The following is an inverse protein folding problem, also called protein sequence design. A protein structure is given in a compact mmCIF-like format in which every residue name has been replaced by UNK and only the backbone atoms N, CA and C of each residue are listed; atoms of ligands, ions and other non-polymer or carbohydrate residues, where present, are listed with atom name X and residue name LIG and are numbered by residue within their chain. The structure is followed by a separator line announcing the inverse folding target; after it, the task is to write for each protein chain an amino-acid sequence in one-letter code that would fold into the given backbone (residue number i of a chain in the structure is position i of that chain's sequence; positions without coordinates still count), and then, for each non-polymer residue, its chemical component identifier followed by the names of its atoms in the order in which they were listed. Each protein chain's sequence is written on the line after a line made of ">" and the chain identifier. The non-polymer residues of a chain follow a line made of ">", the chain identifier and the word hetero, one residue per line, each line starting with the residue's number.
data_IF_621897647371
#
_entry.id   IF_621897647371
#
_cell.length_a   1.000
_cell.length_b   1.000
_cell.length_c   1.000
_cell.angle_alpha   90.00
_cell.angle_beta   90.00
_cell.angle_gamma   90.00
#
_symmetry.space_group_name_H-M   'P 1'
#
loop_
_entity.id
_entity.type
_entity.pdbx_description
1 polymer ?
#
# COMPACT_ATOMS: atom_id res chain seq x y z
N UNK A 1 0.21 -0.28 19.25
CA UNK A 1 -0.85 -0.03 17.75
C UNK A 1 -0.89 -0.68 16.38
N UNK A 2 -1.93 -1.29 15.92
CA UNK A 2 -1.56 -1.67 15.01
C UNK A 2 -1.47 -1.01 13.24
N UNK A 3 -0.09 -1.41 13.15
CA UNK A 3 0.49 -0.68 11.39
C UNK A 3 -0.91 -0.03 11.13
N UNK A 4 -0.91 1.30 10.75
CA UNK A 4 -1.47 1.65 9.97
C UNK A 4 -1.38 2.20 8.48
N UNK A 5 -1.93 1.57 7.26
CA UNK A 5 -1.99 1.15 6.36
C UNK A 5 -1.55 2.69 5.32
N UNK A 6 -0.28 3.02 4.60
CA UNK A 6 -0.53 4.25 4.14
C UNK A 6 -0.32 4.16 2.63
N UNK A 7 -0.94 2.79 1.56
CA UNK A 7 -1.46 3.09 0.30
C UNK A 7 -0.61 2.21 -0.47
N UNK A 8 -0.77 1.29 -1.62
CA UNK A 8 0.19 0.45 -1.80
C UNK A 8 1.78 0.56 -2.29
N UNK A 9 1.74 2.23 -2.31
CA UNK A 9 3.27 2.47 -3.01
C UNK A 9 4.31 2.50 -1.96
N UNK A 10 3.22 2.82 -0.50
CA UNK A 10 4.24 3.46 0.65
C UNK A 10 4.41 1.84 0.87
N UNK A 11 3.78 1.11 0.87
CA UNK A 11 4.03 -0.49 1.65
C UNK A 11 4.96 -1.34 0.88
N UNK A 12 5.21 -0.79 0.08
CA UNK A 12 5.87 -1.91 -0.85
C UNK A 12 6.97 -1.16 -1.91
N UNK A 13 7.52 0.11 -1.67
CA UNK A 13 8.36 0.83 -2.29
C UNK A 13 9.57 -0.09 -2.59
N UNK A 14 10.12 -0.27 -1.98
CA UNK A 14 10.89 -1.47 -2.13
C UNK A 14 11.18 -2.32 -3.58
N UNK A 15 10.21 -3.00 -3.90
CA UNK A 15 9.75 -3.85 -4.66
C UNK A 15 9.07 -2.86 -6.08
N UNK A 16 8.99 -1.61 -6.14
CA UNK A 16 7.98 -1.24 -7.19
C UNK A 16 9.12 0.01 -7.89
N UNK A 17 9.11 0.29 -9.69
CA UNK A 17 10.23 0.65 -9.96
C UNK A 17 10.59 2.27 -9.52
N UNK A 18 11.99 2.98 -9.62
CA UNK A 18 12.37 4.22 -8.92
C UNK A 18 11.30 5.31 -9.48
N UNK A 19 10.96 5.08 -11.01
CA UNK A 19 9.97 6.57 -11.15
C UNK A 19 8.36 6.06 -10.65
N UNK A 20 8.12 5.37 -9.74
CA UNK A 20 6.78 5.33 -9.26
C UNK A 20 6.60 6.07 -7.69
N UNK A 21 8.09 6.02 -6.95
CA UNK A 21 8.21 6.32 -5.89
C UNK A 21 8.56 7.76 -5.91
N UNK A 22 8.55 9.03 -6.51
CA UNK A 22 8.82 10.27 -6.39
C UNK A 22 7.89 10.84 -5.63
N UNK A 23 6.78 11.44 -6.52
CA UNK A 23 5.84 11.81 -5.61
C UNK A 23 4.51 10.51 -5.17
N UNK A 24 4.53 10.45 -4.08
CA UNK A 24 3.54 9.31 -4.10
C UNK A 24 1.89 10.04 -3.62
N UNK A 25 0.94 10.29 -4.65
CA UNK A 25 -0.49 10.60 -4.55
C UNK A 25 -1.14 9.06 -4.21
N UNK A 26 -1.73 9.18 -3.01
CA UNK A 26 -2.50 7.50 -2.76
C UNK A 26 -3.81 7.97 -2.07
N UNK A 27 -4.68 7.40 -2.13
CA UNK A 27 -5.84 7.45 -1.58
C UNK A 27 -5.89 6.17 -0.64
N UNK A 28 -5.22 6.28 -0.08
CA UNK A 28 -5.11 5.00 0.48
C UNK A 28 -5.40 3.58 -0.22
N UNK A 29 -4.85 3.60 -1.06
CA UNK A 29 -5.51 2.29 -1.54
C UNK A 29 -5.54 0.66 -1.46
N UNK A 30 -5.35 -0.07 -1.06
CA UNK A 30 -5.06 -1.41 -0.82
C UNK A 30 -5.22 -2.03 0.70
N UNK A 31 -4.38 -2.84 1.26
CA UNK A 31 -4.90 -3.00 2.67
C UNK A 31 -6.45 -3.99 2.61
N UNK A 32 -7.03 -4.13 1.58
CA UNK A 32 -8.15 -4.76 1.52
C UNK A 32 -8.11 -6.42 2.53
N UNK A 33 -9.41 -5.89 3.93
CA UNK A 33 -9.04 -7.50 4.27
C UNK A 33 -9.56 -8.83 3.50
N UNK A 34 -8.71 -9.68 3.67
CA UNK A 34 -9.07 -10.93 3.30
C UNK A 34 -9.77 -11.88 4.14
N UNK A 35 -11.16 -11.75 4.20
CA UNK A 35 -12.08 -12.22 4.58
C UNK A 35 -12.06 -13.87 3.98
N UNK A 36 -12.19 -15.03 5.02
CA UNK A 36 -12.52 -16.45 4.58
C UNK A 36 -13.75 -16.42 3.62
N UNK A 37 -14.10 -17.60 2.96
CA UNK A 37 -15.53 -17.40 2.30
C UNK A 37 -15.67 -19.08 3.08
N UNK A 38 -16.87 -18.49 3.73
CA UNK A 38 -17.71 -19.78 4.85
C UNK A 38 -19.06 -20.78 3.81
#
# INVERSE_FOLDING_TARGET
>A
MAHQWRGVIAEYADRLPASITGTVVTLREGGTPLIPAE
#
